data_IF_400019648099
#
_entry.id   IF_400019648099
#
_cell.length_a   1.000
_cell.length_b   1.000
_cell.length_c   1.000
_cell.angle_alpha   90.00
_cell.angle_beta   90.00
_cell.angle_gamma   90.00
#
_symmetry.space_group_name_H-M   'P 1'
#
loop_
_entity.id
_entity.type
_entity.pdbx_description
1 polymer ?
#
# COMPACT_ATOMS: atom_id res chain seq x y z
N UNK A 1 11.68 1.60 1.53
CA UNK A 1 11.04 3.38 1.90
C UNK A 1 11.96 3.43 2.80
N UNK A 2 12.86 4.99 2.66
CA UNK A 2 13.21 5.48 3.43
C UNK A 2 12.68 6.47 3.80
N UNK A 3 11.77 7.48 5.23
CA UNK A 3 11.52 8.76 5.51
C UNK A 3 11.56 9.30 4.44
N UNK A 4 13.06 10.19 4.06
CA UNK A 4 13.11 11.24 2.66
C UNK A 4 12.09 10.44 1.73
N UNK A 5 12.60 9.17 1.06
CA UNK A 5 11.73 8.85 0.10
C UNK A 5 10.19 8.70 0.47
N UNK A 6 9.86 8.89 1.67
CA UNK A 6 8.62 8.67 1.64
C UNK A 6 7.50 9.78 1.15
N UNK A 7 8.76 10.96 1.31
CA UNK A 7 7.88 12.34 1.74
C UNK A 7 8.15 12.97 -0.70
N UNK A 8 9.01 12.36 -0.94
CA UNK A 8 9.02 12.11 -2.19
C UNK A 8 7.45 11.38 -3.23
N UNK A 9 7.22 10.20 -2.54
CA UNK A 9 6.23 9.24 -2.69
C UNK A 9 4.90 10.03 -2.66
N UNK A 10 4.72 10.97 -1.18
CA UNK A 10 3.86 11.99 -1.18
C UNK A 10 3.26 13.26 -2.17
N UNK A 11 4.54 13.64 -2.52
CA UNK A 11 4.56 14.17 -3.73
C UNK A 11 3.90 13.54 -4.93
N UNK A 12 4.28 12.27 -5.17
CA UNK A 12 4.29 11.75 -6.91
C UNK A 12 2.47 11.43 -6.80
N UNK A 13 1.69 10.57 -5.83
CA UNK A 13 1.02 10.56 -5.36
C UNK A 13 -0.04 11.23 -5.49
N UNK A 14 0.50 12.59 -4.88
CA UNK A 14 -0.48 13.90 -5.25
C UNK A 14 -0.80 13.93 -6.96
N UNK A 15 0.48 13.63 -7.99
CA UNK A 15 -0.30 13.81 -9.04
C UNK A 15 -0.44 12.78 -9.98
N UNK A 16 -1.23 11.71 -8.99
CA UNK A 16 -1.89 10.36 -9.20
C UNK A 16 -1.41 9.29 -9.28
N UNK A 17 0.12 9.15 -8.95
CA UNK A 17 0.86 7.80 -9.04
C UNK A 17 0.31 6.76 -8.00
N UNK A 18 0.14 5.81 -8.75
CA UNK A 18 -0.25 4.59 -7.89
C UNK A 18 0.95 4.09 -6.97
N UNK A 19 0.81 3.44 -6.19
CA UNK A 19 0.90 2.81 -4.78
C UNK A 19 1.16 1.45 -4.70
N UNK A 20 1.80 0.75 -4.88
CA UNK A 20 1.87 -0.93 -4.32
C UNK A 20 2.74 -1.14 -2.57
N UNK A 21 1.39 -1.43 -1.85
CA UNK A 21 1.65 -1.39 -0.40
C UNK A 21 2.05 -2.77 -0.39
N UNK A 22 3.34 -2.75 -0.40
CA UNK A 22 4.12 -4.76 -0.62
C UNK A 22 5.32 -3.78 0.85
N UNK A 23 5.63 -5.49 1.06
CA UNK A 23 7.60 -5.31 1.72
C UNK A 23 7.53 -5.24 3.18
N UNK A 24 6.18 -4.61 3.80
CA UNK A 24 6.45 -4.30 5.30
C UNK A 24 7.45 -4.65 6.08
N UNK A 25 7.69 -5.55 6.07
CA UNK A 25 9.07 -5.92 6.89
C UNK A 25 10.50 -5.42 6.40
N UNK A 26 10.87 -4.77 5.56
CA UNK A 26 11.33 -3.79 4.48
C UNK A 26 11.36 -2.25 4.71
N UNK A 27 10.34 -1.91 5.10
CA UNK A 27 10.44 -0.24 5.08
C UNK A 27 11.32 0.48 6.35
N UNK A 28 11.21 1.50 6.61
CA UNK A 28 11.53 2.57 7.89
C UNK A 28 10.56 3.02 8.26
N UNK A 29 9.14 3.32 7.57
CA UNK A 29 8.36 4.16 7.71
C UNK A 29 6.99 2.89 8.59
N UNK A 30 6.24 3.52 9.77
CA UNK A 30 5.23 2.35 9.84
C UNK A 30 4.20 2.28 8.97
N UNK A 31 3.83 0.95 8.27
CA UNK A 31 3.24 0.48 7.26
C UNK A 31 2.28 1.36 7.01
N UNK A 32 0.83 0.85 8.20
CA UNK A 32 -0.08 1.65 8.59
C UNK A 32 -0.36 2.90 8.39
N UNK A 33 0.48 3.66 9.14
CA UNK A 33 0.46 5.24 9.26
C UNK A 33 0.94 5.83 8.04
N UNK A 34 1.85 5.25 6.92
CA UNK A 34 2.04 5.71 5.54
C UNK A 34 1.14 5.26 4.66
N UNK A 35 0.30 4.43 4.95
CA UNK A 35 -1.23 3.85 3.88
C UNK A 35 -1.90 5.04 4.58
N UNK A 36 -2.28 5.20 5.76
CA UNK A 36 -3.21 6.91 6.13
C UNK A 36 -2.83 8.30 5.12
N UNK A 37 -1.58 8.08 5.54
CA UNK A 37 -0.93 9.59 4.95
C UNK A 37 -1.39 9.64 3.27
N UNK A 38 -0.97 8.78 2.78
CA UNK A 38 -1.04 8.05 1.92
C UNK A 38 -2.75 8.41 0.78
N UNK A 39 -3.41 7.80 1.26
CA UNK A 39 -5.00 7.71 1.25
C UNK A 39 -5.56 8.93 1.60
N UNK A 40 -5.46 9.52 2.63
CA UNK A 40 -5.78 11.15 2.77
C UNK A 40 -4.98 12.00 1.75
N UNK A 41 -3.67 12.01 0.86
CA UNK A 41 -3.49 12.35 -0.47
C UNK A 41 -4.45 11.95 -1.74
N UNK A 42 -4.77 10.61 -1.86
CA UNK A 42 -5.70 10.16 -2.84
C UNK A 42 -5.77 8.95 -1.98
N UNK A 43 -7.60 8.90 -2.18
CA UNK A 43 -7.62 7.34 -1.30
C UNK A 43 -7.65 6.34 -2.64
N UNK A 44 -7.76 6.53 -3.98
CA UNK A 44 -7.64 5.81 -5.36
C UNK A 44 -6.30 5.26 -5.71
N UNK A 45 -4.85 6.05 -4.89
CA UNK A 45 -3.49 5.62 -5.12
C UNK A 45 -3.28 4.12 -4.63
N UNK A 46 -3.53 3.59 -3.41
CA UNK A 46 -3.04 2.26 -2.66
C UNK A 46 -3.80 1.02 -3.48
N UNK A 47 -2.43 -0.17 -3.78
CA UNK A 47 -2.90 -1.44 -3.96
C UNK A 47 -2.13 -2.40 -3.49
N UNK A 48 -2.82 -3.31 -2.54
CA UNK A 48 -1.94 -3.76 -2.02
C UNK A 48 -0.68 -5.43 -2.70
N UNK A 49 0.04 -5.79 -2.61
CA UNK A 49 0.80 -6.79 -2.58
C UNK A 49 1.73 -7.78 -1.59
N UNK A 50 2.08 -8.61 -1.77
CA UNK A 50 2.59 -9.52 -1.37
C UNK A 50 4.31 -9.36 -1.17
N UNK A 51 4.82 -9.11 -1.97
CA UNK A 51 6.30 -9.04 -2.53
C UNK A 51 7.15 -10.10 -2.48
N UNK A 52 6.08 -11.40 -2.30
CA UNK A 52 6.55 -12.62 -2.98
C UNK A 52 7.91 -13.19 -3.97
N UNK A 53 9.30 -14.00 -3.80
CA UNK A 53 9.62 -14.39 -2.49
C UNK A 53 10.23 -13.53 -1.45
N UNK A 54 10.01 -12.39 -0.89
CA UNK A 54 10.11 -12.07 0.00
C UNK A 54 11.83 -11.82 0.18
N UNK A 55 12.71 -12.52 -0.84
CA UNK A 55 14.11 -12.30 -1.20
C UNK A 55 14.89 -11.68 -0.27
N UNK A 56 14.78 -10.24 -0.12
CA UNK A 56 15.65 -8.88 0.87
C UNK A 56 14.89 -8.41 1.80
N UNK A 57 13.96 -9.20 2.41
CA UNK A 57 12.93 -8.52 3.78
C UNK A 57 13.78 -9.18 4.78
N UNK A 58 13.63 -8.22 6.17
CA UNK A 58 14.38 -8.62 7.15
C UNK A 58 13.17 -9.86 7.49
N UNK A 59 12.20 -9.20 7.82
CA UNK A 59 10.87 -9.94 8.35
C UNK A 59 10.04 -10.52 6.36
N UNK A 60 9.36 -11.40 5.79
CA UNK A 60 9.04 -12.33 4.91
C UNK A 60 7.10 -11.79 5.01
N UNK A 61 6.74 -11.62 3.82
CA UNK A 61 5.35 -11.42 4.00
C UNK A 61 4.63 -12.63 4.85
N UNK A 62 3.60 -12.36 5.53
CA UNK A 62 3.06 -13.39 6.25
C UNK A 62 1.28 -12.45 6.31
N UNK A 63 0.29 -13.66 6.49
CA UNK A 63 -0.91 -12.84 6.50
C UNK A 63 -1.14 -11.85 7.43
N UNK A 64 -0.74 -11.79 8.66
CA UNK A 64 -0.42 -10.66 9.18
C UNK A 64 -0.65 -9.60 8.91
N UNK A 65 0.24 -9.50 7.57
CA UNK A 65 0.27 -8.26 6.94
C UNK A 65 -1.00 -7.54 6.33
N UNK A 66 -2.15 -8.80 6.22
CA UNK A 66 -3.15 -8.49 5.55
C UNK A 66 -4.01 -7.85 6.72
N UNK A 67 -3.93 -9.06 7.85
CA UNK A 67 -5.19 -8.88 9.11
C UNK A 67 -4.35 -6.92 9.61
N UNK A 68 -3.64 -7.12 9.19
CA UNK A 68 -3.19 -5.41 9.66
C UNK A 68 -3.94 -4.36 8.93
N UNK A 69 -3.99 -4.75 7.53
CA UNK A 69 -4.94 -3.54 6.75
C UNK A 69 -6.29 -3.79 7.36
N UNK A 70 -6.66 -4.76 7.46
CA UNK A 70 -8.25 -5.58 7.96
C UNK A 70 -8.90 -4.67 9.16
N UNK A 71 -7.42 -4.73 10.22
CA UNK A 71 -7.88 -4.32 11.71
C UNK A 71 -8.00 -2.46 11.38
N UNK A 72 -7.12 -2.02 10.86
CA UNK A 72 -7.13 -0.53 10.34
C UNK A 72 -7.53 0.10 9.58
N UNK A 73 -8.89 -0.07 8.46
CA UNK A 73 -9.24 0.66 7.21
C UNK A 73 -11.15 -0.08 7.67
N UNK A 74 -11.36 1.03 7.43
CA UNK A 74 -13.14 0.37 6.95
C UNK A 74 -13.52 -0.93 5.71
N UNK A 75 -14.36 -1.24 5.57
CA UNK A 75 -14.15 -2.18 4.18
C UNK A 75 -14.65 -1.61 3.27
N UNK A 76 -14.88 -0.26 2.50
CA UNK A 76 -14.78 0.38 1.45
C UNK A 76 -13.09 0.70 1.27
N UNK A 77 -12.41 1.19 2.30
CA UNK A 77 -10.84 1.22 1.79
C UNK A 77 -10.34 -0.10 1.86
N UNK A 78 -10.72 -1.08 2.49
CA UNK A 78 -10.08 -2.49 2.48
C UNK A 78 -10.39 -2.59 0.97
N UNK A 79 -11.44 -2.48 0.16
CA UNK A 79 -12.05 -3.14 -0.83
C UNK A 79 -11.37 -2.56 -2.18
N UNK A 80 -11.11 -1.03 -1.86
CA UNK A 80 -10.04 -0.12 -2.61
C UNK A 80 -8.44 -0.73 -2.68
N UNK A 81 -8.12 -0.68 -1.26
CA UNK A 81 -6.40 -1.41 -1.02
C UNK A 81 -6.39 -2.65 -1.83
N UNK A 82 -7.18 -3.76 -1.60
CA UNK A 82 -6.88 -5.42 -1.99
C UNK A 82 -7.76 -5.49 -3.46
N UNK A 83 -8.88 -4.36 -4.12
CA UNK A 83 -9.00 -4.81 -5.52
C UNK A 83 -9.20 -3.87 -6.00
N UNK A 84 -10.14 -3.00 -5.60
CA UNK A 84 -10.92 -1.39 -7.02
C UNK A 84 -10.27 -0.96 -7.25
N UNK A 85 -8.77 0.00 -6.66
CA UNK A 85 -7.63 0.17 -7.20
C UNK A 85 -6.96 -0.30 -8.38
N UNK A 86 -6.86 -1.17 -8.21
CA UNK A 86 -5.49 -2.27 -8.80
C UNK A 86 -6.48 -2.79 -10.21
N UNK A 87 -7.80 -3.00 -10.00
CA UNK A 87 -8.41 -3.41 -11.07
C UNK A 87 -8.54 -1.80 -12.16
N UNK A 88 -8.88 -0.82 -11.81
CA UNK A 88 -8.54 0.16 -12.51
C UNK A 88 -7.35 0.53 -13.17
N UNK A 89 -6.38 0.48 -12.33
CA UNK A 89 -4.73 0.47 -12.31
C UNK A 89 -4.63 -0.34 -13.79
N UNK A 90 -5.16 -1.45 -13.91
CA UNK A 90 -4.49 -2.33 -14.70
C UNK A 90 -5.63 -2.68 -15.93
N UNK A 91 -6.50 -1.57 -16.08
CA UNK A 91 -7.76 -1.19 -17.05
C UNK A 91 -8.25 -2.61 -17.12
N UNK A 92 -8.75 -3.43 -16.14
CA UNK A 92 -9.57 -5.07 -15.95
C UNK A 92 -11.11 -4.23 -16.24
N UNK A 93 -11.91 -4.35 -16.81
CA UNK A 93 -13.37 -4.92 -16.99
C UNK A 93 -14.04 -5.97 -16.18
N UNK A 94 -15.12 -5.35 -14.99
CA UNK A 94 -15.81 -6.42 -14.60
C UNK A 94 -16.52 -7.21 -15.59
#
# INVERSE_FOLDING_TARGET
MTVEGFEDLKALVKQGVYVKAKGFGRIEVEPIAAIKELIDINPDAIMFGTDLPSTRAKRPFSEQDIELIQKHFDEETQEKIFYKNALKFYRISE
#
